data_IF_831032993835
#
_entry.id   IF_831032993835
#
_cell.length_a   1.000
_cell.length_b   1.000
_cell.length_c   1.000
_cell.angle_alpha   90.00
_cell.angle_beta   90.00
_cell.angle_gamma   90.00
#
_symmetry.space_group_name_H-M   'P 1'
#
loop_
_entity.id
_entity.type
_entity.pdbx_description
1 polymer ?
#
# COMPACT_ATOMS: atom_id res chain seq x y z
N UNK A 1 19.12 0.62 17.72
CA UNK A 1 18.82 0.38 16.54
C UNK A 1 19.45 1.40 15.54
N UNK A 2 20.22 0.97 14.55
CA UNK A 2 20.52 2.07 13.78
C UNK A 2 20.47 1.19 11.88
N UNK A 3 21.32 2.42 11.04
CA UNK A 3 21.33 2.02 9.99
C UNK A 3 22.50 1.71 9.45
N UNK A 4 23.07 0.50 8.85
CA UNK A 4 24.56 0.22 9.04
C UNK A 4 24.83 -0.23 7.19
N UNK A 5 26.22 0.06 6.81
CA UNK A 5 26.75 0.01 5.53
C UNK A 5 27.41 -1.65 5.49
N UNK A 6 27.88 -1.45 7.00
CA UNK A 6 28.85 -3.04 6.98
C UNK A 6 28.64 -3.60 8.17
N UNK A 7 28.63 -4.70 8.56
CA UNK A 7 28.54 -5.87 9.44
C UNK A 7 29.67 -5.80 10.96
N UNK A 8 30.09 -4.72 11.26
CA UNK A 8 31.15 -4.03 11.62
C UNK A 8 30.81 -4.02 13.63
N UNK A 9 29.95 -3.87 13.83
CA UNK A 9 29.14 -3.73 15.53
C UNK A 9 28.60 -5.00 16.10
N UNK A 10 28.41 -5.59 17.04
CA UNK A 10 27.55 -6.54 17.63
C UNK A 10 26.29 -6.26 17.29
N UNK A 11 25.45 -7.18 16.65
CA UNK A 11 23.81 -6.70 17.29
C UNK A 11 22.95 -8.10 16.05
N UNK A 12 21.68 -7.49 16.14
CA UNK A 12 21.58 -8.36 14.76
C UNK A 12 20.99 -7.68 13.34
N UNK A 13 21.48 -8.12 12.61
CA UNK A 13 21.29 -7.43 11.06
C UNK A 13 20.54 -8.10 10.39
N UNK A 14 19.57 -6.91 9.62
CA UNK A 14 18.63 -7.29 8.84
C UNK A 14 18.62 -6.63 7.70
N UNK A 15 18.37 -7.42 6.44
CA UNK A 15 18.93 -6.79 5.02
C UNK A 15 19.28 -7.63 4.12
N UNK A 16 19.83 -7.79 2.72
CA UNK A 16 20.25 -6.29 2.62
C UNK A 16 19.29 -5.40 1.78
N UNK A 17 19.49 -4.41 2.26
CA UNK A 17 18.58 -2.91 1.35
C UNK A 17 19.17 -3.09 0.48
N UNK A 18 18.45 -2.82 -0.99
CA UNK A 18 18.62 -2.78 -2.06
C UNK A 18 18.92 -1.03 -2.38
N UNK A 19 18.30 -0.40 -1.31
CA UNK A 19 18.65 1.02 -1.62
C UNK A 19 18.79 1.81 -0.04
N UNK A 20 19.75 2.65 0.21
CA UNK A 20 19.81 3.56 1.70
C UNK A 20 18.33 4.13 1.76
N UNK A 21 18.32 4.71 0.87
CA UNK A 21 16.76 5.46 1.38
C UNK A 21 15.66 4.62 2.06
N UNK A 22 15.45 3.68 1.49
CA UNK A 22 14.57 3.09 1.55
C UNK A 22 14.29 1.97 3.23
N UNK A 23 16.08 1.27 3.40
CA UNK A 23 16.32 1.40 4.39
C UNK A 23 15.72 1.89 5.41
N UNK A 24 16.46 3.78 5.26
CA UNK A 24 16.00 4.66 6.57
C UNK A 24 14.82 4.88 6.38
N UNK A 25 13.76 4.61 5.49
CA UNK A 25 12.35 5.04 5.65
C UNK A 25 11.67 4.07 6.06
N UNK A 26 11.65 2.64 6.01
CA UNK A 26 11.58 1.72 7.31
C UNK A 26 11.97 1.69 8.51
N UNK A 27 13.50 2.08 8.81
CA UNK A 27 13.89 2.26 9.74
C UNK A 27 13.10 3.58 10.85
N UNK A 28 12.91 4.60 9.80
CA UNK A 28 12.15 5.80 10.38
C UNK A 28 10.97 5.48 10.91
N UNK A 29 9.82 4.54 9.92
CA UNK A 29 8.77 4.53 10.42
C UNK A 29 8.96 3.37 11.82
N UNK A 30 9.76 2.10 11.94
CA UNK A 30 9.82 1.60 12.89
C UNK A 30 9.66 2.14 14.27
N UNK A 31 11.03 2.98 14.32
CA UNK A 31 11.30 3.87 15.31
C UNK A 31 10.04 5.09 15.76
N UNK A 32 8.83 5.75 14.61
CA UNK A 32 8.18 6.37 15.41
C UNK A 32 6.97 5.75 15.47
N UNK A 33 6.66 4.46 14.71
CA UNK A 33 5.59 3.70 15.40
C UNK A 33 5.72 2.80 16.72
N UNK A 34 6.94 2.29 16.83
CA UNK A 34 7.20 1.24 17.96
C UNK A 34 7.19 2.68 19.37
N UNK A 35 7.50 3.68 19.14
CA UNK A 35 8.40 4.53 20.08
C UNK A 35 9.67 3.84 20.68
N UNK A 36 10.87 3.84 19.75
CA UNK A 36 12.39 3.02 19.83
C UNK A 36 13.18 3.70 20.21
N UNK A 37 13.23 5.70 19.75
CA UNK A 37 14.15 5.95 19.96
C UNK A 37 14.31 6.43 21.32
N UNK A 38 15.14 5.79 21.99
CA UNK A 38 16.48 5.89 23.04
C UNK A 38 17.19 7.25 22.87
N UNK A 39 16.97 8.34 24.07
CA UNK A 39 17.69 9.64 24.34
C UNK A 39 18.03 9.54 25.62
N UNK A 40 19.41 10.57 25.73
CA UNK A 40 19.65 10.32 26.77
C UNK A 40 19.45 11.77 27.48
N UNK A 41 18.53 12.74 27.54
CA UNK A 41 18.12 13.64 28.03
C UNK A 41 17.41 13.12 29.24
N UNK A 42 17.55 13.53 30.24
CA UNK A 42 16.53 14.01 31.84
C UNK A 42 15.76 14.91 31.90
N UNK A 43 14.59 14.62 31.73
CA UNK A 43 13.49 15.35 31.49
C UNK A 43 12.25 14.37 32.26
N UNK A 44 11.71 14.51 33.49
CA UNK A 44 10.66 13.99 34.16
C UNK A 44 9.40 13.76 33.82
N UNK A 45 9.26 14.55 33.12
CA UNK A 45 8.05 14.24 32.46
C UNK A 45 7.87 14.14 30.77
N UNK A 46 9.18 13.74 30.28
CA UNK A 46 9.17 13.51 29.02
C UNK A 46 9.60 14.55 28.14
N UNK A 47 10.02 14.70 27.28
CA UNK A 47 10.26 15.34 25.96
C UNK A 47 8.84 15.88 24.92
N UNK A 48 9.08 16.66 23.97
CA UNK A 48 8.43 16.88 22.91
C UNK A 48 8.40 15.47 22.23
N UNK A 49 9.50 14.94 21.99
CA UNK A 49 9.72 13.41 20.60
C UNK A 49 8.75 12.48 21.79
N UNK A 50 8.63 12.73 23.11
CA UNK A 50 7.89 11.49 23.99
C UNK A 50 6.40 12.04 23.67
N UNK A 51 5.76 13.34 23.71
CA UNK A 51 4.42 13.41 23.68
C UNK A 51 4.07 13.44 22.36
N UNK A 52 5.00 13.35 21.15
CA UNK A 52 4.60 13.12 19.87
C UNK A 52 4.41 11.70 19.26
N UNK A 53 4.92 10.55 20.20
CA UNK A 53 5.09 9.42 20.11
C UNK A 53 6.51 8.86 19.80
N UNK A 54 7.29 9.94 19.35
CA UNK A 54 8.62 8.99 18.72
C UNK A 54 9.77 8.57 19.84
N UNK A 55 9.60 8.80 20.96
CA UNK A 55 10.44 8.73 22.09
C UNK A 55 10.64 7.65 23.14
N UNK A 56 10.99 7.12 22.93
CA UNK A 56 10.74 5.66 24.39
C UNK A 56 10.66 6.25 26.02
N UNK A 57 10.52 7.34 26.38
CA UNK A 57 10.47 8.15 27.02
C UNK A 57 11.21 7.35 28.43
N UNK A 58 12.52 6.84 28.75
CA UNK A 58 13.68 6.43 29.16
C UNK A 58 14.03 7.65 30.44
N UNK A 59 13.90 8.46 30.34
CA UNK A 59 14.04 9.58 31.46
C UNK A 59 12.98 10.16 32.39
N UNK A 60 11.97 9.26 31.83
CA UNK A 60 10.60 9.35 32.73
C UNK A 60 10.67 7.85 33.74
N UNK A 61 10.32 8.60 34.93
CA UNK A 61 10.02 7.18 36.45
C UNK A 61 9.18 6.28 36.06
N UNK A 62 8.66 6.18 34.90
CA UNK A 62 7.36 5.68 34.71
C UNK A 62 7.82 4.89 33.42
N UNK A 63 8.72 4.82 33.24
CA UNK A 63 9.57 3.92 31.83
C UNK A 63 9.72 2.54 32.18
N UNK A 64 8.29 1.48 31.44
CA UNK A 64 8.07 0.42 31.48
C UNK A 64 9.19 -0.47 30.53
N UNK A 65 10.12 -0.44 31.46
CA UNK A 65 11.55 -1.59 30.88
C UNK A 65 11.26 -2.62 29.65
N UNK A 66 10.21 -3.59 30.18
CA UNK A 66 9.56 -4.84 29.95
C UNK A 66 9.02 -4.69 28.95
N UNK A 67 8.17 -3.55 29.09
CA UNK A 67 7.09 -3.54 27.84
C UNK A 67 7.98 -2.60 26.48
N UNK A 68 9.10 -2.16 26.86
CA UNK A 68 9.82 -1.84 26.26
C UNK A 68 10.64 -2.71 24.96
N UNK A 69 11.38 -3.62 25.94
CA UNK A 69 11.48 -4.91 25.35
C UNK A 69 10.63 -6.13 24.69
N UNK A 70 9.41 -5.75 25.04
CA UNK A 70 8.55 -6.67 24.09
C UNK A 70 8.32 -5.47 22.94
N UNK A 71 8.38 -4.49 22.76
CA UNK A 71 8.18 -3.82 21.50
C UNK A 71 9.54 -4.18 20.63
N UNK A 72 10.91 -3.73 21.14
CA UNK A 72 11.94 -4.54 20.26
C UNK A 72 11.83 -5.64 19.72
N UNK A 73 11.49 -7.00 21.02
CA UNK A 73 11.47 -8.11 20.45
C UNK A 73 10.20 -8.54 19.09
N UNK A 74 8.72 -7.59 19.20
CA UNK A 74 8.26 -7.28 18.49
C UNK A 74 8.74 -6.75 16.89
N UNK A 75 9.63 -5.82 17.01
CA UNK A 75 10.51 -5.33 15.82
C UNK A 75 11.29 -6.30 15.26
N UNK A 76 12.05 -7.42 16.06
CA UNK A 76 12.83 -8.00 15.59
C UNK A 76 11.66 -9.18 14.78
N UNK A 77 10.84 -9.92 15.52
CA UNK A 77 10.14 -10.61 14.90
C UNK A 77 9.79 -10.13 13.58
N UNK A 78 8.96 -8.83 13.30
CA UNK A 78 8.97 -8.20 12.36
C UNK A 78 9.59 -8.34 10.93
N UNK A 79 11.25 -8.16 11.59
CA UNK A 79 11.90 -8.23 10.59
C UNK A 79 13.06 -9.22 10.27
N UNK A 80 12.47 -10.40 10.61
CA UNK A 80 12.82 -11.49 10.92
C UNK A 80 12.18 -12.79 9.65
N UNK A 81 11.30 -12.11 9.15
CA UNK A 81 10.00 -12.49 8.29
C UNK A 81 8.96 -13.30 8.84
N UNK A 82 9.00 -13.83 10.27
CA UNK A 82 7.49 -14.35 10.89
C UNK A 82 6.91 -13.24 11.40
N UNK A 83 5.83 -13.06 10.12
CA UNK A 83 5.34 -11.70 10.34
C UNK A 83 3.98 -12.21 10.33
N UNK A 84 3.26 -13.67 10.17
CA UNK A 84 2.03 -14.04 11.07
C UNK A 84 2.17 -14.21 12.10
N UNK A 85 3.42 -14.62 13.14
CA UNK A 85 3.35 -14.98 14.30
C UNK A 85 3.39 -13.13 15.26
N UNK A 86 4.12 -12.26 14.59
CA UNK A 86 3.97 -11.31 15.21
C UNK A 86 2.56 -10.71 15.02
N UNK A 87 1.85 -10.29 13.94
CA UNK A 87 0.37 -10.37 13.83
C UNK A 87 -0.79 -10.84 15.02
N UNK A 88 -0.59 -12.74 14.89
CA UNK A 88 -1.31 -13.15 16.09
C UNK A 88 -0.64 -12.83 16.97
N UNK A 89 0.33 -12.47 17.86
CA UNK A 89 0.74 -11.71 19.37
C UNK A 89 0.38 -10.63 19.39
N UNK A 90 0.06 -9.54 18.37
CA UNK A 90 -0.17 -8.26 19.11
C UNK A 90 -2.06 -8.77 18.83
N UNK A 91 -2.89 -9.17 18.13
CA UNK A 91 -3.87 -9.41 18.57
C UNK A 91 -4.06 -10.20 20.07
N UNK A 92 -3.55 -11.30 20.13
CA UNK A 92 -3.37 -11.59 22.02
C UNK A 92 -2.98 -10.42 22.68
N UNK A 93 -2.22 -10.08 22.79
CA UNK A 93 -1.95 -8.57 23.57
C UNK A 93 -3.27 -7.85 23.68
N UNK A 94 -3.99 -7.25 22.33
CA UNK A 94 -5.14 -6.71 22.16
C UNK A 94 -5.97 -7.17 23.19
N UNK A 95 -6.26 -8.42 22.73
CA UNK A 95 -7.71 -9.21 23.74
C UNK A 95 -7.12 -9.12 25.19
N UNK A 96 -5.37 -9.37 25.48
CA UNK A 96 -5.55 -9.25 26.69
C UNK A 96 -5.68 -7.97 27.67
N UNK A 97 -5.16 -6.51 26.76
CA UNK A 97 -4.97 -5.44 27.30
C UNK A 97 -6.81 -5.02 27.39
N UNK A 98 -7.46 -5.61 26.81
CA UNK A 98 -8.37 -5.72 26.25
C UNK A 98 -9.74 -6.22 27.66
N UNK A 99 -9.49 -7.33 27.97
CA UNK A 99 -9.93 -8.03 29.26
C UNK A 99 -9.64 -7.94 30.38
N UNK A 100 -8.27 -7.19 30.51
CA UNK A 100 -7.82 -6.17 31.56
C UNK A 100 -7.93 -4.70 31.45
N UNK A 101 -8.62 -4.11 30.91
CA UNK A 101 -9.34 -2.60 30.75
C UNK A 101 -8.44 -1.70 30.06
N UNK A 102 -7.34 -1.81 30.22
CA UNK A 102 -6.68 -1.01 29.51
C UNK A 102 -6.37 -0.84 28.29
N UNK A 103 -7.96 0.16 27.91
CA UNK A 103 -8.12 0.58 26.43
C UNK A 103 -7.09 1.42 25.60
N UNK A 104 -6.40 2.36 26.13
CA UNK A 104 -4.84 2.98 25.59
C UNK A 104 -4.10 2.07 25.51
N UNK A 105 -3.84 0.86 25.81
CA UNK A 105 -3.02 -0.20 25.86
C UNK A 105 -3.44 -0.74 24.45
N UNK A 106 -4.72 -0.89 24.84
CA UNK A 106 -5.27 -1.72 23.19
C UNK A 106 -5.36 -0.93 22.16
N UNK A 107 -5.84 0.24 22.17
CA UNK A 107 -5.81 1.30 21.03
C UNK A 107 -4.21 1.62 20.46
N UNK A 108 -3.56 1.81 21.33
CA UNK A 108 -1.88 1.74 20.38
C UNK A 108 -1.36 0.58 20.00
N UNK A 109 -1.84 -0.55 20.53
CA UNK A 109 -1.46 -1.99 20.32
C UNK A 109 -2.14 -2.39 18.84
N UNK A 110 -3.29 -1.68 18.41
CA UNK A 110 -4.40 -1.98 17.14
C UNK A 110 -3.43 -1.16 16.19
N UNK A 111 -3.50 0.32 16.60
CA UNK A 111 -2.81 1.19 15.67
C UNK A 111 -1.52 0.77 15.16
N UNK A 112 -0.65 -0.62 15.87
CA UNK A 112 1.13 -1.11 15.15
C UNK A 112 0.17 -1.74 14.32
N UNK A 113 -1.06 -2.42 14.83
CA UNK A 113 -1.53 -3.77 14.00
C UNK A 113 -2.08 -3.12 12.36
N UNK A 114 -2.68 -2.03 12.45
CA UNK A 114 -2.94 -1.21 11.27
C UNK A 114 -1.88 -0.92 10.39
N UNK A 115 -1.01 -0.23 11.18
CA UNK A 115 0.88 -0.11 10.64
C UNK A 115 1.33 -1.14 10.33
N UNK A 116 1.38 -2.32 10.82
CA UNK A 116 1.97 -3.58 10.08
C UNK A 116 1.33 -4.20 9.34
N UNK A 117 0.02 -3.90 8.78
CA UNK A 117 -0.51 -4.30 7.50
C UNK A 117 -0.04 -3.27 6.46
N UNK A 118 0.21 -2.18 6.37
CA UNK A 118 0.80 -0.87 5.67
C UNK A 118 2.12 -1.31 5.08
N UNK A 119 3.06 -1.88 6.55
CA UNK A 119 4.05 -2.89 6.22
C UNK A 119 4.21 -3.49 5.54
N UNK A 120 3.31 -4.84 6.08
CA UNK A 120 2.98 -5.98 5.20
C UNK A 120 3.20 -6.10 3.68
N UNK A 121 2.18 -4.82 3.03
CA UNK A 121 2.13 -4.46 2.35
C UNK A 121 3.45 -4.37 1.29
N UNK A 122 4.10 -3.19 2.27
CA UNK A 122 4.84 -2.35 1.31
C UNK A 122 6.39 -3.57 0.85
N UNK A 123 6.54 -4.40 2.29
CA UNK A 123 7.05 -5.64 2.72
C UNK A 123 7.47 -6.95 1.52
N UNK A 124 6.15 -7.42 1.58
CA UNK A 124 5.44 -8.28 0.61
C UNK A 124 5.70 -7.64 -1.12
N UNK A 125 5.51 -6.39 -0.91
CA UNK A 125 6.01 -5.97 -2.45
C UNK A 125 7.19 -5.69 -2.74
N UNK A 126 8.40 -5.82 -1.48
CA UNK A 126 9.70 -5.37 -1.73
C UNK A 126 10.53 -7.44 -1.91
N UNK A 127 9.40 -8.07 -0.63
CA UNK A 127 9.64 -9.43 -0.96
C UNK A 127 9.71 -10.39 -1.98
N UNK A 128 8.35 -9.68 -2.68
CA UNK A 128 7.84 -9.67 -4.23
C UNK A 128 8.80 -9.18 -4.80
N UNK A 129 9.65 -8.17 -4.66
CA UNK A 129 10.68 -7.72 -5.41
C UNK A 129 12.20 -8.37 -5.25
N UNK A 130 12.16 -9.56 -4.43
CA UNK A 130 13.16 -10.34 -4.00
C UNK A 130 12.90 -11.72 -4.95
N UNK A 131 11.59 -12.42 -4.82
CA UNK A 131 11.23 -13.29 -5.77
C UNK A 131 11.67 -13.36 -6.77
N UNK A 132 11.10 -11.69 -7.09
CA UNK A 132 11.43 -10.72 -8.45
C UNK A 132 13.06 -10.68 -9.02
N UNK A 133 13.86 -11.91 -8.20
CA UNK A 133 14.61 -11.64 -9.16
C UNK A 133 14.15 -12.26 -10.70
N UNK A 134 13.02 -12.59 -11.08
CA UNK A 134 12.65 -12.30 -12.23
C UNK A 134 12.19 -11.30 -12.88
N UNK A 135 11.88 -10.06 -12.11
CA UNK A 135 11.44 -8.82 -13.00
C UNK A 135 12.71 -7.81 -13.06
N UNK A 136 14.18 -8.18 -13.60
CA UNK A 136 14.47 -7.49 -14.38
C UNK A 136 13.49 -6.20 -15.21
N UNK A 137 13.83 -5.67 -15.77
CA UNK A 137 12.67 -4.39 -17.00
C UNK A 137 12.72 -5.66 -18.20
N UNK A 138 12.92 -6.69 -17.93
CA UNK A 138 13.38 -7.99 -19.49
C UNK A 138 11.73 -9.03 -19.59
N UNK A 139 10.99 -8.93 -18.19
CA UNK A 139 10.81 -10.37 -17.99
C UNK A 139 9.01 -10.17 -17.80
N UNK A 140 8.39 -8.56 -18.14
CA UNK A 140 7.22 -8.99 -18.80
C UNK A 140 7.81 -9.25 -20.17
N UNK A 141 8.08 -10.20 -20.66
CA UNK A 141 8.15 -10.99 -21.85
C UNK A 141 6.41 -10.08 -22.59
N UNK A 142 6.97 -9.91 -23.85
CA UNK A 142 5.61 -10.00 -25.12
C UNK A 142 4.97 -11.12 -24.54
N UNK A 143 3.71 -11.31 -23.67
CA UNK A 143 3.51 -12.59 -23.54
C UNK A 143 1.94 -12.41 -23.47
N UNK A 144 1.77 -12.39 -25.21
CA UNK A 144 0.55 -12.46 -26.34
C UNK A 144 -0.33 -13.65 -25.33
N UNK A 145 1.02 -15.03 -24.80
CA UNK A 145 0.03 -16.09 -24.22
C UNK A 145 -0.53 -15.61 -23.19
N UNK A 146 0.17 -14.96 -21.91
CA UNK A 146 -0.57 -14.53 -20.84
C UNK A 146 -2.04 -13.39 -21.06
N UNK A 147 -1.78 -12.64 -22.05
CA UNK A 147 -2.81 -11.64 -22.42
C UNK A 147 -3.76 -12.88 -23.17
N UNK A 148 -3.87 -13.55 -23.62
CA UNK A 148 -4.27 -15.14 -24.70
C UNK A 148 -5.05 -15.67 -22.66
N UNK A 149 -4.33 -16.34 -21.79
CA UNK A 149 -5.11 -16.59 -21.10
C UNK A 149 -5.70 -15.65 -20.55
N UNK A 150 -5.59 -14.39 -20.01
CA UNK A 150 -6.36 -13.42 -19.26
C UNK A 150 -7.47 -12.91 -20.23
N UNK A 151 -7.68 -13.22 -21.36
CA UNK A 151 -8.60 -12.70 -22.49
C UNK A 151 -9.51 -13.95 -21.97
N UNK A 152 -9.11 -15.43 -22.04
CA UNK A 152 -10.13 -16.49 -22.10
C UNK A 152 -10.56 -16.57 -20.42
N UNK A 153 -9.56 -16.59 -19.64
CA UNK A 153 -10.20 -16.44 -18.13
C UNK A 153 -11.43 -15.45 -17.69
N UNK A 154 -10.98 -14.26 -18.53
CA UNK A 154 -12.50 -13.07 -18.40
C UNK A 154 -13.38 -13.24 -19.40
N UNK A 155 -13.57 -14.28 -20.57
CA UNK A 155 -14.50 -14.45 -21.62
C UNK A 155 -14.19 -12.94 -22.61
N UNK A 156 -12.74 -12.12 -22.67
CA UNK A 156 -12.80 -11.26 -23.27
C UNK A 156 -13.03 -11.34 -24.51
N UNK A 157 -13.44 -9.98 -25.42
CA UNK A 157 -13.98 -10.45 -27.01
C UNK A 157 -12.78 -10.33 -27.83
N UNK A 158 -11.35 -9.67 -27.36
CA UNK A 158 -10.29 -9.40 -27.80
C UNK A 158 -9.46 -9.26 -27.10
N UNK A 159 -8.11 -9.38 -27.49
CA UNK A 159 -6.56 -9.66 -26.24
C UNK A 159 -6.72 -8.29 -25.70
N UNK A 160 -6.10 -8.53 -24.47
CA UNK A 160 -6.14 -6.53 -23.69
C UNK A 160 -4.61 -6.43 -23.43
N UNK A 161 -4.40 -6.23 -25.19
CA UNK A 161 -2.94 -5.30 -24.75
C UNK A 161 -3.02 -3.69 -24.67
N UNK A 162 -3.91 -3.29 -24.27
CA UNK A 162 -4.04 -2.14 -23.53
C UNK A 162 -4.83 -2.17 -22.59
N UNK A 163 -4.71 -1.73 -21.21
CA UNK A 163 -5.41 -2.17 -19.89
C UNK A 163 -5.09 -0.50 -19.14
N UNK A 164 -6.24 0.03 -18.73
CA UNK A 164 -6.46 0.76 -17.99
C UNK A 164 -6.46 0.72 -16.03
N UNK A 165 -5.84 0.96 -15.14
CA UNK A 165 -6.58 0.62 -14.20
C UNK A 165 -6.50 1.80 -13.05
N UNK A 166 -7.83 1.80 -12.20
CA UNK A 166 -8.22 3.00 -11.79
C UNK A 166 -8.04 2.19 -10.20
N UNK A 167 -7.64 3.44 -9.30
CA UNK A 167 -7.72 3.16 -7.56
C UNK A 167 -8.45 5.09 -7.98
N UNK A 168 -9.11 4.32 -6.35
CA UNK A 168 -9.21 5.91 -5.68
C UNK A 168 -9.00 5.61 -4.01
N UNK A 169 -7.76 6.70 -3.82
CA UNK A 169 -7.16 7.09 -2.60
C UNK A 169 -7.39 7.91 -1.87
N UNK A 170 -8.02 8.29 -0.53
CA UNK A 170 -8.18 9.19 0.29
C UNK A 170 -7.20 9.49 1.41
N UNK A 171 -7.13 10.80 0.93
CA UNK A 171 -5.22 11.23 2.04
C UNK A 171 -6.17 12.10 2.64
N UNK A 172 -5.65 11.23 4.37
CA UNK A 172 -5.64 12.97 5.67
C UNK A 172 -6.84 13.60 5.91
N UNK A 173 -7.66 13.27 5.61
CA UNK A 173 -9.35 13.16 5.73
C UNK A 173 -9.87 14.54 4.89
N UNK A 174 -8.99 14.86 3.73
CA UNK A 174 -9.80 16.25 3.08
C UNK A 174 -9.76 16.33 1.48
N UNK A 175 -8.78 15.57 1.02
CA UNK A 175 -8.62 15.80 -0.12
C UNK A 175 -8.67 13.67 -0.93
N UNK A 176 -9.27 13.71 -1.82
CA UNK A 176 -9.33 12.35 -2.37
C UNK A 176 -8.67 12.58 -4.03
N UNK A 177 -7.81 11.43 -4.38
CA UNK A 177 -7.52 11.71 -5.69
C UNK A 177 -7.23 10.40 -6.25
N UNK A 178 -7.43 10.64 -7.18
CA UNK A 178 -7.60 9.46 -8.45
C UNK A 178 -6.17 9.20 -9.09
N UNK A 179 -6.05 7.53 -9.35
CA UNK A 179 -4.88 7.41 -10.51
C UNK A 179 -5.64 6.60 -11.45
N UNK A 180 -5.01 6.68 -12.74
CA UNK A 180 -5.09 5.49 -13.86
C UNK A 180 -3.92 5.29 -14.19
N UNK A 181 -3.31 3.98 -14.23
CA UNK A 181 -2.41 3.40 -14.61
C UNK A 181 -2.79 2.73 -16.13
N UNK A 182 -1.69 3.24 -17.06
CA UNK A 182 -2.25 2.08 -18.39
C UNK A 182 -1.23 1.08 -18.57
N UNK A 183 -1.38 -0.07 -18.65
CA UNK A 183 -0.06 -1.34 -19.26
C UNK A 183 -0.48 -1.21 -20.55
N UNK A 184 0.46 -1.53 -21.50
CA UNK A 184 0.90 -1.95 -22.98
C UNK A 184 1.50 -2.89 -23.10
N UNK A 185 0.80 -4.09 -23.69
CA UNK A 185 1.36 -5.14 -23.61
C UNK A 185 2.12 -5.87 -23.16
N UNK A 186 1.10 -5.65 -21.54
CA UNK A 186 1.51 -6.22 -20.53
C UNK A 186 2.42 -5.40 -19.63
N UNK A 187 3.18 -4.19 -20.02
CA UNK A 187 3.76 -3.45 -19.19
C UNK A 187 3.33 -1.86 -19.13
N UNK A 188 3.56 -1.67 -17.94
CA UNK A 188 3.94 -0.12 -17.81
C UNK A 188 3.74 0.98 -18.45
N UNK A 189 3.23 1.61 -19.00
CA UNK A 189 3.28 3.15 -20.03
C UNK A 189 3.03 3.85 -19.08
N UNK A 190 4.62 3.98 -18.97
CA UNK A 190 4.70 5.27 -17.63
C UNK A 190 4.26 7.06 -18.17
N UNK A 191 4.16 6.89 -19.78
CA UNK A 191 3.54 8.38 -20.31
C UNK A 191 1.99 8.32 -19.87
N UNK A 192 1.38 7.53 -20.36
CA UNK A 192 0.52 7.62 -20.20
C UNK A 192 -0.55 7.79 -18.82
N UNK A 193 0.26 7.23 -18.35
CA UNK A 193 -0.47 7.64 -16.93
C UNK A 193 -1.07 9.19 -15.95
N UNK A 194 -2.38 8.83 -15.58
CA UNK A 194 -2.76 9.81 -15.06
C UNK A 194 -3.28 10.14 -13.72
N UNK A 195 -2.99 11.37 -13.02
CA UNK A 195 -3.57 11.85 -11.49
C UNK A 195 -4.99 12.45 -12.05
N UNK A 196 -5.41 12.61 -10.84
CA UNK A 196 -6.37 13.33 -10.90
C UNK A 196 -7.08 13.79 -9.49
N UNK A 197 -6.50 15.37 -8.87
CA UNK A 197 -6.87 15.75 -7.94
C UNK A 197 -8.30 15.88 -8.21
N UNK A 198 -9.57 15.11 -7.20
CA UNK A 198 -10.78 15.63 -7.12
C UNK A 198 -11.12 16.70 -6.39
N UNK A 199 -12.18 17.80 -6.85
CA UNK A 199 -12.29 18.96 -6.28
C UNK A 199 -13.28 19.16 -5.80
N UNK A 200 -14.00 18.00 -5.79
CA UNK A 200 -16.22 18.17 -5.25
C UNK A 200 -15.39 17.50 -3.68
N UNK A 201 -15.92 18.16 -2.74
CA UNK A 201 -16.34 17.43 -1.31
C UNK A 201 -18.07 17.51 -1.07
N UNK A 202 -18.27 16.66 -0.78
CA UNK A 202 -19.31 16.00 0.17
C UNK A 202 -19.91 14.38 0.09
N UNK A 203 -19.94 13.99 1.04
CA UNK A 203 -20.45 12.93 1.63
C UNK A 203 -20.82 11.80 1.02
N UNK A 204 -20.65 11.48 -0.40
CA UNK A 204 -20.66 10.13 -1.77
C UNK A 204 -18.99 10.20 -2.05
N UNK A 205 -18.32 9.39 -1.37
CA UNK A 205 -16.84 9.92 -1.86
C UNK A 205 -16.50 8.94 -2.40
N UNK A 206 -16.93 7.99 -3.00
CA UNK A 206 -16.06 6.98 -3.71
C UNK A 206 -16.28 6.85 -5.36
N UNK A 207 -17.85 7.03 -5.05
CA UNK A 207 -18.40 6.28 -6.34
C UNK A 207 -18.43 7.67 -7.20
N UNK A 208 -19.02 9.04 -6.55
CA UNK A 208 -18.96 10.35 -7.41
C UNK A 208 -17.41 10.50 -8.14
N UNK A 209 -16.50 10.04 -7.33
CA UNK A 209 -15.00 10.48 -7.52
C UNK A 209 -14.16 9.57 -8.45
N UNK A 210 -14.96 7.80 -8.91
CA UNK A 210 -14.73 7.23 -10.12
C UNK A 210 -15.17 7.55 -11.39
N UNK A 211 -16.22 8.18 -11.09
CA UNK A 211 -17.17 8.82 -11.98
C UNK A 211 -16.43 9.90 -12.70
N UNK A 212 -16.25 10.98 -11.97
CA UNK A 212 -15.38 12.21 -12.65
C UNK A 212 -14.15 11.87 -13.33
N UNK A 213 -13.60 11.10 -12.50
CA UNK A 213 -11.65 10.69 -13.25
C UNK A 213 -11.89 9.65 -14.09
N UNK A 214 -12.95 8.64 -14.68
CA UNK A 214 -13.54 7.77 -15.52
C UNK A 214 -13.94 9.18 -16.60
N UNK A 215 -14.50 10.07 -16.28
CA UNK A 215 -14.82 10.67 -17.51
C UNK A 215 -14.02 11.91 -18.05
N UNK A 216 -13.25 11.79 -17.46
CA UNK A 216 -12.17 12.89 -17.48
C UNK A 216 -11.02 12.42 -18.22
N UNK A 217 -10.71 10.99 -18.35
CA UNK A 217 -10.08 10.17 -18.99
C UNK A 217 -10.25 9.79 -20.14
N UNK A 218 -11.53 9.75 -20.13
CA UNK A 218 -11.76 9.49 -21.64
C UNK A 218 -12.62 10.66 -22.26
N UNK A 219 -12.60 11.85 -21.89
CA UNK A 219 -13.60 12.62 -22.34
C UNK A 219 -12.83 12.50 -24.33
N UNK A 220 -11.90 12.35 -24.33
CA UNK A 220 -11.07 11.76 -26.00
C UNK A 220 -11.32 10.16 -25.64
N UNK A 221 -12.94 9.73 -26.78
CA UNK A 221 -13.28 8.61 -26.74
C UNK A 221 -11.79 7.76 -27.47
N UNK A 222 -11.05 8.13 -28.14
CA UNK A 222 -9.95 7.62 -28.71
C UNK A 222 -8.57 7.02 -27.33
N UNK A 223 -8.71 7.38 -26.41
CA UNK A 223 -7.92 7.15 -24.82
C UNK A 223 -8.58 5.58 -24.87
N UNK A 224 -9.65 5.22 -24.63
CA UNK A 224 -10.21 4.19 -24.46
C UNK A 224 -9.36 2.78 -24.65
N UNK A 225 -8.91 2.24 -23.93
CA UNK A 225 -8.42 1.10 -23.51
C UNK A 225 -8.74 -0.51 -24.20
N UNK A 226 -8.63 -1.36 -24.94
CA UNK A 226 -9.16 -3.01 -25.04
C UNK A 226 -9.85 -3.21 -23.70
N UNK A 227 -9.29 -2.66 -22.52
CA UNK A 227 -9.89 -3.55 -20.95
C UNK A 227 -9.68 -2.47 -19.85
N UNK A 228 -10.85 -2.30 -18.93
CA UNK A 228 -10.50 -2.03 -17.70
C UNK A 228 -10.52 -2.21 -16.74
N UNK A 229 -9.67 -1.99 -15.65
CA UNK A 229 -10.14 -2.68 -14.28
C UNK A 229 -10.40 -1.36 -13.25
N UNK A 230 -11.44 -1.56 -12.34
CA UNK A 230 -11.77 -1.09 -11.23
C UNK A 230 -10.70 -1.44 -9.71
N UNK A 231 -10.22 -0.81 -9.17
CA UNK A 231 -9.77 -0.99 -7.61
C UNK A 231 -10.71 -1.18 -6.73
N UNK A 232 -12.61 -1.81 -7.09
CA UNK A 232 -12.70 -2.40 -5.85
C UNK A 232 -14.09 -2.38 -6.33
N UNK A 233 -15.26 -2.55 -5.63
CA UNK A 233 -16.82 -3.36 -5.54
C UNK A 233 -17.50 -2.54 -6.57
N UNK A 234 -18.51 -3.76 -6.76
CA UNK A 234 -19.60 -3.76 -7.59
C UNK A 234 -20.46 -2.45 -7.56
N UNK A 235 -20.34 -1.97 -5.99
CA UNK A 235 -21.18 -0.46 -6.32
C UNK A 235 -20.30 0.41 -6.79
N UNK A 236 -18.90 0.48 -6.85
CA UNK A 236 -17.64 1.04 -7.57
C UNK A 236 -17.50 0.79 -9.23
N UNK A 237 -18.17 -0.38 -9.36
CA UNK A 237 -17.97 -1.06 -11.26
C UNK A 237 -19.49 -0.04 -11.54
N UNK A 238 -20.76 -0.48 -11.04
CA UNK A 238 -21.71 -0.07 -11.01
C UNK A 238 -21.82 1.49 -11.58
N UNK A 239 -20.94 2.10 -10.59
CA UNK A 239 -20.57 3.55 -11.01
C UNK A 239 -20.57 4.49 -12.17
N UNK A 240 -19.56 3.49 -13.12
CA UNK A 240 -18.30 3.68 -14.30
C UNK A 240 -18.84 2.98 -15.60
N UNK A 241 -19.53 2.06 -15.33
CA UNK A 241 -19.68 1.02 -16.36
C UNK A 241 -20.35 1.50 -17.79
N UNK A 242 -21.51 2.07 -17.68
CA UNK A 242 -22.06 3.00 -18.64
C UNK A 242 -21.50 4.13 -19.35
N UNK A 243 -20.16 4.75 -18.54
CA UNK A 243 -19.01 5.76 -18.77
C UNK A 243 -18.31 5.38 -20.56
N UNK A 244 -17.72 3.84 -20.30
CA UNK A 244 -17.14 3.21 -21.00
C UNK A 244 -17.44 2.79 -21.97
N UNK A 245 -18.82 2.87 -22.33
CA UNK A 245 -19.50 2.27 -23.79
C UNK A 245 -19.23 0.71 -23.71
N UNK A 246 -18.94 0.31 -25.11
CA UNK A 246 -18.70 -1.28 -25.36
C UNK A 246 -17.19 -1.56 -24.57
N UNK A 247 -16.63 -0.99 -23.95
CA UNK A 247 -15.20 -1.02 -23.55
C UNK A 247 -15.21 -2.24 -22.30
N UNK A 248 -14.55 -3.24 -22.32
CA UNK A 248 -14.10 -4.28 -21.61
C UNK A 248 -14.22 -4.04 -20.03
N UNK A 249 -14.81 -3.98 -19.12
CA UNK A 249 -14.37 -3.71 -17.23
C UNK A 249 -14.75 -4.54 -16.55
N UNK A 250 -14.04 -4.55 -15.37
CA UNK A 250 -14.03 -5.24 -14.20
C UNK A 250 -13.83 -4.68 -13.11
N UNK A 251 -14.30 -4.86 -12.17
CA UNK A 251 -14.19 -4.01 -10.53
C UNK A 251 -13.13 -5.70 -10.13
N UNK A 252 -12.07 -5.33 -9.24
CA UNK A 252 -11.34 -6.17 -8.53
C UNK A 252 -11.77 -6.02 -6.58
N UNK A 253 -12.24 -6.98 -5.68
CA UNK A 253 -12.95 -6.56 -4.68
C UNK A 253 -11.43 -6.84 -3.97
N UNK A 254 -10.79 -5.97 -3.09
CA UNK A 254 -9.74 -6.43 -2.58
C UNK A 254 -9.99 -7.19 -1.33
N UNK A 255 -10.92 -7.43 -0.37
CA UNK A 255 -11.04 -8.25 0.67
C UNK A 255 -11.06 -9.99 0.80
N UNK A 256 -11.99 -9.85 -0.54
CA UNK A 256 -12.54 -10.89 -1.36
C UNK A 256 -12.02 -12.01 -2.24
N UNK A 257 -10.94 -11.15 -2.89
CA UNK A 257 -9.78 -11.48 -3.94
C UNK A 257 -10.57 -11.61 -5.26
N UNK A 258 -12.22 -10.84 -5.24
CA UNK A 258 -13.00 -11.07 -6.35
C UNK A 258 -13.12 -10.78 -7.49
N UNK A 259 -13.05 -11.20 -8.43
CA UNK A 259 -13.44 -10.38 -10.25
C UNK A 259 -15.05 -10.03 -10.39
N UNK A 260 -15.09 -8.92 -10.56
CA UNK A 260 -16.82 -8.45 -10.36
C UNK A 260 -16.58 -8.19 -11.92
N UNK A 261 -17.89 -8.29 -12.63
CA UNK A 261 -18.22 -8.23 -13.74
C UNK A 261 -19.50 -6.95 -13.67
N UNK A 262 -19.93 -6.92 -14.95
CA UNK A 262 -20.76 -5.51 -15.27
C UNK A 262 -22.29 -6.27 -14.82
N UNK A 263 -22.29 -7.57 -15.02
CA UNK A 263 -23.52 -8.32 -15.10
C UNK A 263 -23.65 -9.09 -13.97
N UNK A 264 -22.85 -8.54 -12.54
CA UNK A 264 -22.77 -9.29 -11.31
C UNK A 264 -22.14 -10.81 -11.02
N UNK A 265 -21.56 -11.28 -12.29
CA UNK A 265 -21.10 -12.46 -12.04
C UNK A 265 -19.89 -12.11 -11.35
N UNK A 266 -19.65 -13.22 -10.58
CA UNK A 266 -18.43 -13.07 -9.35
C UNK A 266 -17.35 -14.42 -10.05
N UNK A 267 -16.10 -13.85 -9.70
CA UNK A 267 -15.00 -15.49 -9.99
C UNK A 267 -13.64 -14.98 -8.67
N UNK A 268 -13.57 -15.90 -7.95
CA UNK A 268 -12.77 -15.77 -7.13
C UNK A 268 -11.53 -15.57 -7.75
N UNK A 269 -10.48 -15.20 -7.67
CA UNK A 269 -9.10 -15.15 -8.06
C UNK A 269 -8.05 -16.23 -7.29
N UNK A 270 -7.43 -16.88 -7.77
CA UNK A 270 -6.40 -17.91 -7.65
C UNK A 270 -5.13 -17.70 -7.72
N UNK A 271 -4.62 -17.52 -6.55
CA UNK A 271 -3.25 -17.09 -6.47
C UNK A 271 -2.08 -18.10 -7.53
N UNK A 272 -2.85 -19.34 -7.26
CA UNK A 272 -1.71 -20.05 -8.34
C UNK A 272 -1.50 -20.24 -9.82
N UNK A 273 -2.73 -19.44 -10.37
CA UNK A 273 -3.25 -19.27 -11.66
C UNK A 273 -2.30 -17.81 -12.08
N UNK A 274 -1.49 -17.94 -13.40
CA UNK A 274 -0.66 -17.02 -13.93
C UNK A 274 -1.80 -15.63 -14.45
N UNK A 275 -3.02 -15.88 -14.41
CA UNK A 275 -4.22 -15.18 -15.44
C UNK A 275 -4.58 -14.30 -14.26
N UNK A 276 -4.63 -15.01 -13.03
CA UNK A 276 -5.46 -14.26 -11.77
C UNK A 276 -4.16 -13.39 -11.46
N UNK A 277 -3.06 -13.96 -11.09
CA UNK A 277 -1.63 -13.47 -10.37
C UNK A 277 -1.65 -11.97 -11.09
N UNK A 278 -1.76 -11.64 -12.56
CA UNK A 278 -1.37 -10.47 -13.31
C UNK A 278 -2.57 -9.67 -12.74
N UNK A 279 -3.51 -10.16 -12.70
CA UNK A 279 -5.05 -9.11 -12.12
C UNK A 279 -4.79 -8.46 -10.97
N UNK A 280 -4.12 -9.09 -10.09
CA UNK A 280 -3.65 -8.71 -8.20
C UNK A 280 -2.50 -7.78 -8.89
N UNK A 281 -1.53 -8.06 -9.34
CA UNK A 281 -0.15 -6.95 -9.76
C UNK A 281 -0.84 -5.96 -10.42
N UNK A 282 -1.23 -5.65 -11.58
CA UNK A 282 -1.88 -4.41 -11.75
C UNK A 282 -2.90 -3.43 -10.84
N UNK A 283 -3.59 -4.14 -10.13
CA UNK A 283 -4.25 -3.86 -8.96
C UNK A 283 -3.02 -2.75 -7.75
N UNK A 284 -2.18 -4.11 -7.63
CA UNK A 284 -0.81 -3.61 -6.52
C UNK A 284 -0.03 -2.56 -7.33
N UNK A 285 0.41 -2.74 -8.37
CA UNK A 285 0.98 -1.15 -8.90
C UNK A 285 0.43 -0.36 -8.72
N UNK A 286 -1.14 -0.57 -9.35
CA UNK A 286 -1.90 1.25 -9.70
C UNK A 286 -2.12 1.71 -7.85
N UNK A 287 -2.35 0.86 -6.97
CA UNK A 287 -2.42 1.03 -5.68
C UNK A 287 -1.02 1.93 -4.64
N UNK A 288 0.30 1.13 -5.52
CA UNK A 288 1.08 1.51 -5.01
C UNK A 288 1.75 3.10 -5.83
N UNK A 289 1.39 3.03 -7.45
CA UNK A 289 1.49 4.57 -7.71
C UNK A 289 0.96 5.97 -7.02
N UNK A 290 -0.35 5.50 -6.32
CA UNK A 290 -1.60 5.85 -6.34
C UNK A 290 -0.41 7.00 -4.37
N UNK A 291 0.25 5.68 -3.69
CA UNK A 291 0.67 6.40 -2.50
C UNK A 291 2.21 6.91 -2.84
N UNK A 292 2.79 6.35 -4.16
CA UNK A 292 4.02 7.11 -3.78
C UNK A 292 4.23 8.55 -4.32
N UNK A 293 3.52 9.11 -5.05
CA UNK A 293 3.54 10.34 -5.65
C UNK A 293 3.43 11.28 -4.78
N UNK A 294 2.29 11.11 -3.21
CA UNK A 294 2.64 12.18 -1.89
C UNK A 294 4.07 12.45 -1.42
N UNK A 295 4.71 11.20 -1.30
CA UNK A 295 6.44 11.28 -0.71
C UNK A 295 7.22 12.27 -1.38
N UNK A 296 6.44 12.30 -2.75
CA UNK A 296 7.54 13.56 -3.84
C UNK A 296 7.06 14.90 -3.58
N UNK A 297 5.75 15.06 -3.59
CA UNK A 297 4.97 16.04 -3.34
C UNK A 297 5.42 17.12 -1.74
N UNK A 298 5.42 15.64 -0.58
CA UNK A 298 5.78 16.44 0.78
C UNK A 298 7.47 16.77 0.83
N UNK A 299 7.75 16.25 0.14
CA UNK A 299 9.77 16.67 -0.30
C UNK A 299 10.15 18.33 -0.71
N UNK A 300 9.62 18.38 -1.89
CA UNK A 300 8.93 19.54 -2.57
C UNK A 300 8.59 20.81 -1.30
N UNK A 301 7.15 20.82 -0.68
CA UNK A 301 6.31 21.95 -0.12
C UNK A 301 7.41 21.94 0.74
N UNK A 302 8.46 21.02 1.66
CA UNK A 302 8.76 21.40 3.07
C UNK A 302 10.46 21.88 2.47
N UNK A 303 10.58 21.88 1.22
CA UNK A 303 12.01 22.94 0.56
C UNK A 303 11.41 24.19 0.87
N UNK A 304 10.02 24.23 0.03
CA UNK A 304 9.66 25.70 -0.12
C UNK A 304 9.64 27.06 1.41
N UNK A 305 9.13 25.96 2.20
CA UNK A 305 8.93 26.51 3.33
C UNK A 305 10.28 27.00 4.53
N UNK A 306 11.45 26.41 3.78
CA UNK A 306 12.72 26.77 4.70
C UNK A 306 13.22 27.46 3.80
N UNK A 307 13.21 27.99 2.71
CA UNK A 307 13.69 29.14 1.63
C UNK A 307 13.28 30.86 1.66
N UNK A 308 12.19 30.81 2.40
CA UNK A 308 12.01 32.47 2.60
C UNK A 308 12.03 33.24 4.01
#
# INVERSE_FOLDING_TARGET
>A
LDVTRRKDKKGYYFGPFLQRQQARKVFDYLIKTFALKLCKKKIDNGCLDFHIGVCAGVCRKDFDVEFYKQKIELVRQLLDNNLQDATKILQSEIDKASAQMLFERARNLHGYLQNIESILYTVRSLEKAKTNLVYSSEHIKSNIALLTKLKERLGLRRIPYTIDCFDISHLSGTFIVGSCIRFTDGRPDKQKFRRFQIKTLQDQNDYAALQEIVSRRYRDKSMLPDFIVIDGGKGQLNAVKDLVGDTEIVGLAKREETIIFPDNREIKLDIQKEEDRVLLELRDYTHHFAITYHRKKRTLLDKTEQGS
#
